data_IF_640071333040
#
_entry.id   IF_640071333040
#
_cell.length_a   1.000
_cell.length_b   1.000
_cell.length_c   1.000
_cell.angle_alpha   90.00
_cell.angle_beta   90.00
_cell.angle_gamma   90.00
#
_symmetry.space_group_name_H-M   'P 1'
#
loop_
_entity.id
_entity.type
_entity.pdbx_description
1 polymer ?
#
# COMPACT_ATOMS: atom_id res chain seq x y z
N UNK A 1 7.85 -13.06 6.53
CA UNK A 1 6.51 -13.44 5.69
C UNK A 1 6.81 -13.80 4.84
N UNK A 2 6.10 -14.99 3.81
CA UNK A 2 6.69 -15.45 3.00
C UNK A 2 5.38 -16.11 1.95
N UNK A 3 5.10 -15.97 1.14
CA UNK A 3 4.45 -16.36 -0.56
C UNK A 3 2.94 -15.47 -0.47
N UNK A 4 3.62 -14.08 0.02
CA UNK A 4 2.43 -13.52 -0.97
C UNK A 4 2.32 -12.97 -2.06
N UNK A 5 0.89 -13.42 -2.53
CA UNK A 5 1.00 -13.55 -4.36
C UNK A 5 0.72 -12.08 -5.13
N UNK A 6 0.13 -10.96 -3.70
CA UNK A 6 -0.30 -10.31 -4.74
C UNK A 6 -0.07 -8.79 -4.50
N UNK A 7 0.09 -7.96 -2.77
CA UNK A 7 0.26 -6.74 -2.58
C UNK A 7 0.21 -6.46 -0.96
N UNK A 8 1.27 -5.56 -0.74
CA UNK A 8 0.86 -5.11 0.63
C UNK A 8 -0.02 -3.91 0.66
N UNK A 9 -1.32 -3.63 0.61
CA UNK A 9 -2.13 -2.95 0.07
C UNK A 9 -2.70 -2.11 0.93
N UNK A 10 -2.91 -0.71 1.00
CA UNK A 10 -3.82 0.68 1.38
C UNK A 10 -4.37 1.22 0.15
N UNK A 11 -5.79 1.00 0.28
CA UNK A 11 -6.45 1.56 -0.95
C UNK A 11 -7.79 2.29 -1.23
N UNK A 12 -8.25 3.20 -1.07
CA UNK A 12 -9.54 4.07 -0.77
C UNK A 12 -10.51 3.66 -2.39
N UNK A 13 -10.48 2.83 -2.99
CA UNK A 13 -11.63 2.59 -4.26
C UNK A 13 -11.37 1.57 -4.32
N UNK A 14 -11.97 0.86 -2.82
CA UNK A 14 -13.09 -0.57 -3.46
C UNK A 14 -14.30 -0.17 -3.07
N UNK A 15 -14.60 -0.76 -4.70
CA UNK A 15 -16.47 -0.61 -4.99
C UNK A 15 -16.98 -2.24 -5.73
N UNK A 16 -18.09 -2.60 -4.77
CA UNK A 16 -18.67 -3.84 -5.45
C UNK A 16 -17.93 -5.22 -5.77
N UNK A 17 -16.57 -5.31 -4.88
CA UNK A 17 -16.12 -6.52 -4.64
C UNK A 17 -14.50 -6.32 -5.64
N UNK A 18 -14.28 -5.17 -6.03
CA UNK A 18 -12.77 -4.92 -6.48
C UNK A 18 -12.34 -3.51 -7.00
N UNK A 19 -10.96 -2.92 -6.94
CA UNK A 19 -10.66 -1.85 -7.17
C UNK A 19 -11.21 -1.20 -8.22
N UNK A 20 -11.64 0.18 -8.38
CA UNK A 20 -11.95 0.64 -9.12
C UNK A 20 -10.89 1.53 -9.79
N UNK A 21 -9.85 1.82 -8.96
CA UNK A 21 -8.54 2.99 -9.35
C UNK A 21 -8.76 4.37 -9.38
N UNK A 22 -9.58 4.50 -8.70
CA UNK A 22 -10.10 6.08 -8.55
C UNK A 22 -10.35 6.13 -7.19
N UNK A 23 -9.38 6.35 -6.17
CA UNK A 23 -9.39 6.61 -4.51
C UNK A 23 -10.72 7.92 -4.43
N UNK A 24 -11.42 7.67 -3.53
CA UNK A 24 -12.31 8.73 -2.90
C UNK A 24 -11.75 8.96 -1.84
N UNK A 25 -11.94 10.36 -1.13
CA UNK A 25 -11.97 11.10 0.44
C UNK A 25 -12.75 10.97 1.29
N UNK A 26 -14.19 10.04 0.98
CA UNK A 26 -14.97 10.24 1.62
C UNK A 26 -14.69 9.40 3.12
N UNK A 27 -13.63 8.58 3.08
CA UNK A 27 -13.10 8.03 4.43
C UNK A 27 -11.69 8.49 4.97
N UNK A 28 -11.47 8.89 5.77
CA UNK A 28 -10.02 9.40 6.43
C UNK A 28 -9.82 8.17 6.93
N UNK A 29 -8.05 7.82 6.81
CA UNK A 29 -7.50 7.40 7.05
C UNK A 29 -6.26 7.98 7.83
N UNK A 30 -6.31 7.79 9.08
CA UNK A 30 -5.16 9.00 9.46
C UNK A 30 -4.36 7.90 10.82
N UNK A 31 -2.85 7.94 11.31
CA UNK A 31 -2.24 7.86 12.33
C UNK A 31 -1.66 6.30 12.23
N UNK A 32 -1.41 5.71 10.86
CA UNK A 32 -1.61 4.57 10.95
C UNK A 32 0.16 3.60 11.20
N UNK A 33 0.43 3.22 11.60
CA UNK A 33 2.06 2.78 11.97
C UNK A 33 2.26 1.48 11.50
N UNK A 34 3.50 1.19 10.58
CA UNK A 34 4.10 -0.18 10.11
C UNK A 34 5.12 -0.62 11.00
N UNK A 35 5.57 -0.85 11.54
CA UNK A 35 6.50 -1.98 12.48
C UNK A 35 7.20 -2.89 12.00
N UNK A 36 8.56 -3.17 11.70
CA UNK A 36 8.70 -4.66 11.26
C UNK A 36 8.18 -5.61 10.77
N UNK A 37 7.59 -5.06 9.63
CA UNK A 37 6.84 -5.84 8.03
C UNK A 37 8.01 -5.99 6.91
N UNK A 38 8.27 -7.44 7.54
CA UNK A 38 9.35 -7.76 6.85
C UNK A 38 8.72 -9.34 6.26
N UNK A 39 9.41 -9.42 4.48
CA UNK A 39 9.21 -10.70 4.09
C UNK A 39 9.80 -10.34 2.49
N UNK A 40 9.06 -11.29 1.86
CA UNK A 40 8.79 -12.11 0.37
C UNK A 40 7.66 -11.60 -0.23
N UNK A 41 7.58 -11.42 -1.35
CA UNK A 41 6.37 -11.83 -2.16
C UNK A 41 6.83 -12.25 -3.12
N UNK A 42 5.70 -12.74 -4.34
CA UNK A 42 6.37 -13.85 -5.36
C UNK A 42 6.54 -12.52 -6.64
N UNK A 43 6.99 -13.10 -7.89
CA UNK A 43 7.54 -12.16 -8.73
C UNK A 43 6.21 -11.73 -9.10
N UNK A 44 5.36 -12.29 -9.41
CA UNK A 44 3.79 -11.52 -9.67
C UNK A 44 3.33 -10.70 -9.32
N UNK A 45 3.67 -10.32 -8.11
CA UNK A 45 3.46 -9.55 -6.76
C UNK A 45 3.83 -8.35 -7.20
N UNK A 46 3.73 -6.96 -6.33
CA UNK A 46 3.92 -5.70 -5.86
C UNK A 46 4.39 -5.71 -4.52
N UNK A 47 5.82 -5.26 -4.20
CA UNK A 47 5.97 -4.92 -3.36
C UNK A 47 5.61 -3.94 -2.00
N UNK A 48 4.48 -2.39 -2.68
CA UNK A 48 4.42 -1.91 -2.11
C UNK A 48 2.96 -1.13 -3.11
N UNK A 49 1.61 -1.37 -2.51
CA UNK A 49 0.75 -0.46 -3.39
C UNK A 49 -0.01 0.55 -2.07
N UNK A 50 -0.31 1.77 -2.28
CA UNK A 50 -0.53 2.73 -1.83
C UNK A 50 -1.61 3.76 -2.60
N UNK A 51 -3.04 3.98 -2.53
CA UNK A 51 -3.93 4.70 -3.37
C UNK A 51 -4.99 5.11 -2.18
N UNK A 52 -4.53 6.27 -2.45
CA UNK A 52 -5.22 7.04 -1.26
C UNK A 52 -5.94 8.27 -1.73
N UNK A 53 -6.99 8.48 -1.65
CA UNK A 53 -7.91 9.85 -1.76
C UNK A 53 -7.30 11.15 -1.58
N UNK A 54 -7.92 11.78 -2.45
CA UNK A 54 -7.15 13.52 -2.07
C UNK A 54 -7.29 14.27 -0.43
N UNK A 55 -5.91 14.34 -0.01
CA UNK A 55 -6.05 14.95 1.55
C UNK A 55 -6.74 13.65 2.60
N UNK A 56 -7.45 12.40 1.69
CA UNK A 56 -7.79 11.60 3.05
C UNK A 56 -6.84 10.96 3.84
N UNK A 57 -5.49 10.38 3.42
CA UNK A 57 -4.70 9.79 4.19
C UNK A 57 -3.88 10.88 5.18
N UNK A 58 -3.24 10.53 6.01
CA UNK A 58 -2.12 11.45 6.88
C UNK A 58 -1.66 10.36 8.18
N UNK A 59 -0.74 11.16 8.70
CA UNK A 59 0.51 10.14 9.39
C UNK A 59 0.63 8.93 9.75
N UNK A 60 1.22 8.59 8.28
CA UNK A 60 1.83 6.59 8.04
C UNK A 60 2.88 6.94 8.22
N UNK A 61 3.40 5.96 9.36
CA UNK A 61 4.51 5.67 10.22
C UNK A 61 5.12 4.53 9.72
N UNK A 62 5.96 4.34 8.93
CA UNK A 62 6.78 2.95 8.47
C UNK A 62 8.16 3.21 9.16
N UNK A 63 8.28 1.89 10.24
CA UNK A 63 9.33 1.66 10.62
C UNK A 63 10.16 0.42 10.75
N UNK A 64 11.33 -0.45 9.98
CA UNK A 64 11.66 -1.68 10.04
C UNK A 64 10.75 -2.15 8.72
N UNK A 65 10.18 -1.73 7.80
CA UNK A 65 9.75 -2.20 6.91
C UNK A 65 10.22 -2.41 5.45
N UNK A 66 10.47 -4.25 5.20
CA UNK A 66 11.21 -4.27 4.19
C UNK A 66 10.82 -5.49 3.75
N UNK A 67 9.56 -5.40 2.50
CA UNK A 67 9.05 -6.38 1.62
C UNK A 67 10.05 -6.28 0.30
N UNK A 68 10.17 -7.14 -0.34
CA UNK A 68 10.93 -7.80 -1.74
C UNK A 68 10.71 -8.95 -2.24
N UNK A 69 10.95 -8.84 -3.64
CA UNK A 69 10.87 -10.09 -4.65
C UNK A 69 9.76 -9.80 -5.03
N UNK A 70 8.79 -9.01 -5.54
CA UNK A 70 8.04 -8.59 -6.10
C UNK A 70 8.61 -8.03 -7.81
N UNK A 71 8.41 -8.62 -9.06
CA UNK A 71 8.29 -8.38 -10.44
C UNK A 71 7.76 -7.27 -10.83
N UNK A 72 6.57 -7.05 -10.49
CA UNK A 72 5.78 -5.63 -10.73
C UNK A 72 6.40 -4.18 -9.78
N UNK A 73 6.10 -3.10 -10.29
CA UNK A 73 6.67 -1.79 -9.84
C UNK A 73 5.93 -1.62 -8.46
N UNK A 74 6.22 -1.13 -7.96
CA UNK A 74 5.60 -0.58 -6.47
C UNK A 74 4.85 0.91 -6.94
N UNK A 75 3.67 1.08 -6.61
CA UNK A 75 2.64 2.37 -6.76
C UNK A 75 2.05 2.92 -5.76
N UNK A 76 2.89 3.86 -4.74
CA UNK A 76 2.29 4.74 -4.19
C UNK A 76 1.62 6.03 -4.23
N UNK A 77 0.49 7.06 -3.91
CA UNK A 77 0.47 8.21 -3.88
C UNK A 77 0.83 9.07 -2.70
N UNK A 78 1.18 8.16 -1.64
CA UNK A 78 0.84 8.43 -0.25
C UNK A 78 2.21 7.42 0.76
N UNK A 79 3.01 7.91 1.32
CA UNK A 79 3.27 9.59 1.40
C UNK A 79 3.91 10.00 0.26
N UNK A 80 3.61 11.50 -0.20
CA UNK A 80 4.43 12.16 -1.51
C UNK A 80 5.54 11.57 -2.25
N UNK A 81 6.32 11.58 -0.55
CA UNK A 81 7.76 11.14 -0.90
C UNK A 81 7.83 9.67 -1.91
N UNK A 82 7.08 9.07 -2.16
CA UNK A 82 7.03 7.81 -2.95
C UNK A 82 6.51 6.41 -1.89
N UNK A 83 7.10 5.32 -2.64
CA UNK A 83 6.63 3.71 -1.98
C UNK A 83 8.28 3.58 -0.80
N UNK A 84 8.61 3.29 -0.21
CA UNK A 84 9.41 2.61 0.83
C UNK A 84 10.77 2.01 -0.09
#
# INVERSE_FOLDING_TARGET
>A
MSGITDYRDIQQDYESGGPSGDPTNGVSIAGITFTEVTGTVTDDATDYYILCGSGSCSDFTFTGVSITGGGKSSCCNYPFSGCL
#
